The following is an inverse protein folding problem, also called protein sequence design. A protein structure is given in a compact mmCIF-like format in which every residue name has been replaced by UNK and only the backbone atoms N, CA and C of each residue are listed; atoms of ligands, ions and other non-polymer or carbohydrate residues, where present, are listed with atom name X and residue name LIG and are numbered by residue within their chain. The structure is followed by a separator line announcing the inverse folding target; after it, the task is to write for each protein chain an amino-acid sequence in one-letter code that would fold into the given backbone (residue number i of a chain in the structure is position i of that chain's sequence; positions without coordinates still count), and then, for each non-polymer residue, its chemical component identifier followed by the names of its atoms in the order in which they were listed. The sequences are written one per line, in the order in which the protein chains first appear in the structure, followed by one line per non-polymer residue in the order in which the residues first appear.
data_IF_192451324836
#
_entry.id   IF_192451324836
#
_cell.length_a   1.000
_cell.length_b   1.000
_cell.length_c   1.000
_cell.angle_alpha   90.00
_cell.angle_beta   90.00
_cell.angle_gamma   90.00
#
_symmetry.space_group_name_H-M   'P 1'
#
loop_
_entity.id
_entity.type
_entity.pdbx_description
1 polymer ?
#
# COMPACT_ATOMS: atom_id res chain seq x y z
N UNK A 1 -6.74 12.84 -15.75
CA UNK A 1 -5.48 12.57 -16.14
C UNK A 1 -4.68 10.99 -16.20
N UNK A 2 -4.30 10.52 -16.82
CA UNK A 2 -3.66 9.50 -16.40
C UNK A 2 -1.68 10.25 -16.00
N UNK A 3 -1.46 8.82 -15.12
CA UNK A 3 0.08 9.23 -14.34
C UNK A 3 0.75 7.99 -14.70
N UNK A 4 2.34 8.10 -15.21
CA UNK A 4 3.34 6.49 -14.93
C UNK A 4 3.11 6.54 -13.05
N UNK A 5 3.67 5.49 -12.51
CA UNK A 5 3.49 5.02 -11.61
C UNK A 5 5.12 5.04 -11.01
N UNK A 6 5.70 5.23 -12.57
CA UNK A 6 7.60 5.23 -12.46
C UNK A 6 7.56 7.04 -12.30
N UNK A 7 6.63 7.46 -12.49
CA UNK A 7 6.82 9.61 -11.81
C UNK A 7 6.94 9.61 -10.25
N UNK A 8 5.83 8.60 -10.02
CA UNK A 8 5.75 8.84 -8.55
C UNK A 8 6.99 8.28 -7.13
N UNK A 9 7.60 6.97 -7.86
CA UNK A 9 8.55 6.00 -7.26
C UNK A 9 9.48 7.07 -6.89
N UNK A 10 10.08 7.10 -5.74
CA UNK A 10 10.95 8.38 -4.98
C UNK A 10 10.23 9.38 -4.32
N UNK A 11 9.27 10.07 -5.36
CA UNK A 11 8.56 11.14 -4.95
C UNK A 11 8.52 11.36 -3.11
N UNK A 12 8.70 12.34 -2.53
CA UNK A 12 8.49 12.97 -1.11
C UNK A 12 6.81 12.70 -0.68
N UNK A 13 6.82 12.15 0.43
CA UNK A 13 5.11 11.85 0.99
C UNK A 13 5.11 12.99 2.36
N UNK A 14 4.26 13.76 2.33
CA UNK A 14 4.07 14.55 3.74
C UNK A 14 2.49 14.08 3.98
N UNK A 15 2.68 14.13 5.30
CA UNK A 15 1.39 14.09 6.12
C UNK A 15 1.06 15.88 6.88
N UNK A 16 -0.10 16.31 6.96
CA UNK A 16 -0.58 17.53 7.53
C UNK A 16 0.17 18.21 8.51
N UNK A 17 1.13 17.66 9.53
CA UNK A 17 1.91 17.49 10.12
C UNK A 17 3.23 17.67 9.67
N UNK A 18 3.82 16.92 8.76
CA UNK A 18 5.45 16.93 8.39
C UNK A 18 5.64 15.75 7.19
N UNK A 19 6.87 16.02 7.33
CA UNK A 19 7.19 14.97 6.04
C UNK A 19 6.78 13.41 6.76
N UNK A 20 6.69 12.51 6.19
CA UNK A 20 6.75 11.09 6.33
C UNK A 20 7.44 10.20 5.32
N UNK A 21 8.55 10.88 4.53
CA UNK A 21 9.45 9.67 3.76
C UNK A 21 9.08 9.91 1.78
N UNK A 22 8.74 8.81 1.57
CA UNK A 22 8.77 8.70 0.13
C UNK A 22 8.05 7.19 0.05
N UNK A 23 7.67 7.57 -1.54
CA UNK A 23 6.86 6.52 -2.12
C UNK A 23 7.70 5.47 -2.75
N UNK A 24 7.67 4.25 -2.31
CA UNK A 24 8.28 3.07 -2.93
C UNK A 24 7.89 1.82 -3.63
N UNK A 25 6.44 1.64 -3.20
CA UNK A 25 5.82 0.80 -4.32
C UNK A 25 4.57 0.81 -4.22
N UNK A 26 3.52 0.73 -5.18
CA UNK A 26 2.27 0.41 -5.29
C UNK A 26 1.84 -1.36 -5.44
N UNK A 27 0.70 -1.52 -4.24
CA UNK A 27 -0.14 -2.25 -4.19
C UNK A 27 -1.34 -2.32 -5.16
N UNK A 28 -1.50 -3.34 -5.61
CA UNK A 28 -2.57 -3.23 -7.03
C UNK A 28 -3.23 -4.96 -6.13
N UNK A 29 -4.69 -4.72 -6.69
CA UNK A 29 -5.50 -6.35 -6.73
C UNK A 29 -5.20 -6.68 -8.35
N UNK A 30 -4.56 -8.01 -8.32
CA UNK A 30 -4.74 -8.87 -9.58
C UNK A 30 -6.06 -9.16 -10.29
N UNK A 31 -7.04 -9.29 -9.45
CA UNK A 31 -8.61 -9.66 -10.30
C UNK A 31 -9.04 -8.36 -10.82
N UNK A 32 -9.35 -7.55 -10.01
CA UNK A 32 -9.89 -5.92 -9.86
C UNK A 32 -9.04 -4.77 -11.09
N UNK A 33 -7.50 -5.22 -11.06
CA UNK A 33 -6.88 -4.20 -11.92
C UNK A 33 -7.28 -3.11 -11.19
N UNK A 34 -7.10 -2.94 -9.81
CA UNK A 34 -7.21 -1.32 -8.88
C UNK A 34 -6.36 -1.19 -8.36
N UNK A 35 -5.14 0.10 -7.40
CA UNK A 35 -4.35 0.32 -7.02
C UNK A 35 -4.85 0.08 -5.24
N UNK A 36 -4.59 -0.18 -4.47
CA UNK A 36 -5.02 -0.59 -2.77
C UNK A 36 -4.39 0.28 -2.06
N UNK A 37 -3.03 -0.01 -2.25
CA UNK A 37 -2.51 1.06 -1.31
C UNK A 37 -0.93 1.72 -1.86
N UNK A 38 -0.81 2.60 -1.83
CA UNK A 38 0.75 3.12 -1.78
C UNK A 38 1.69 2.49 -0.71
N UNK A 39 2.89 2.45 -1.35
CA UNK A 39 3.70 1.59 -0.04
C UNK A 39 4.66 2.91 0.32
N UNK A 40 4.40 3.60 1.92
CA UNK A 40 5.74 4.42 2.03
C UNK A 40 7.36 3.84 2.40
N UNK A 41 8.09 4.57 2.47
CA UNK A 41 9.21 4.13 2.94
C UNK A 41 9.25 5.05 3.95
N UNK A 42 8.93 5.02 5.06
CA UNK A 42 9.01 5.81 6.59
C UNK A 42 10.92 6.57 6.84
N UNK A 43 12.03 5.92 6.21
CA UNK A 43 13.24 6.57 6.18
C UNK A 43 13.41 6.11 7.73
N UNK A 44 14.56 7.49 8.04
CA UNK A 44 14.86 7.46 9.20
C UNK A 44 14.03 7.86 10.31
N UNK A 45 12.90 8.59 10.25
CA UNK A 45 11.72 9.36 11.01
C UNK A 45 11.27 8.16 11.93
N UNK A 46 10.98 6.63 11.09
CA UNK A 46 10.28 5.42 12.13
C UNK A 46 11.15 4.01 11.70
N UNK A 47 12.22 4.34 11.33
CA UNK A 47 13.36 3.49 11.62
C UNK A 47 13.30 2.43 10.30
N UNK A 48 12.94 3.33 9.31
CA UNK A 48 12.59 2.51 7.82
C UNK A 48 11.48 1.79 7.73
N UNK A 49 11.00 1.91 9.14
CA UNK A 49 9.25 1.23 8.84
C UNK A 49 8.36 1.42 7.23
N UNK A 50 8.30 0.34 6.88
CA UNK A 50 6.96 0.32 5.96
C UNK A 50 5.56 0.38 5.76
N UNK A 51 4.78 1.16 5.53
CA UNK A 51 3.59 1.57 5.57
C UNK A 51 2.69 1.61 4.41
N UNK A 52 1.42 0.91 4.69
CA UNK A 52 0.56 0.69 3.73
C UNK A 52 -0.45 2.41 3.70
N UNK A 53 -0.17 2.76 2.59
CA UNK A 53 -1.04 4.10 2.86
C UNK A 53 -2.10 3.58 1.73
N UNK A 54 -3.69 4.25 1.94
CA UNK A 54 -4.77 3.90 1.06
C UNK A 54 -4.96 5.35 0.11
N UNK A 55 -4.68 4.93 -1.30
CA UNK A 55 -4.93 6.16 -2.45
C UNK A 55 -6.25 7.27 -1.70
N UNK A 56 -7.12 6.75 -1.12
CA UNK A 56 -8.25 7.63 -0.94
C UNK A 56 -8.01 9.06 0.20
N UNK A 57 -6.57 8.77 0.75
CA UNK A 57 -6.00 9.50 2.01
C UNK A 57 -5.41 11.02 1.20
N UNK A 58 -4.72 10.54 0.21
CA UNK A 58 -4.26 11.23 -0.65
C UNK A 58 -5.17 12.59 -1.15
N UNK A 59 -4.39 14.59 -1.24
CA UNK A 59 -5.09 15.17 -1.07
C UNK A 59 -4.90 14.94 -3.00
N UNK A 60 -5.57 15.87 -3.77
CA UNK A 60 -5.65 16.23 -5.02
C UNK A 60 -3.82 16.20 -5.56
N UNK A 61 -3.86 15.63 -6.56
CA UNK A 61 -2.16 15.69 -7.17
C UNK A 61 -1.77 16.57 -7.89
N UNK A 62 -1.59 18.18 -7.19
CA UNK A 62 -1.22 18.99 -7.74
C UNK A 62 0.38 18.69 -8.22
N UNK A 63 0.44 19.28 -9.92
CA UNK A 63 1.16 18.97 -10.70
C UNK A 63 2.74 19.18 -10.78
N UNK A 64 2.46 20.79 -9.37
CA UNK A 64 3.82 21.20 -9.43
C UNK A 64 5.01 20.94 -8.02
N UNK A 65 4.66 19.86 -7.29
CA UNK A 65 4.87 19.38 -6.07
C UNK A 65 5.80 18.44 -6.46
N UNK A 66 6.86 18.30 -5.85
CA UNK A 66 7.56 16.88 -5.93
C UNK A 66 7.22 16.27 -4.40
N UNK A 67 6.47 17.04 -3.69
CA UNK A 67 5.65 15.99 -2.53
C UNK A 67 3.71 15.50 -3.05
N UNK A 68 3.57 14.27 -2.49
CA UNK A 68 2.23 13.81 -2.64
C UNK A 68 1.70 14.17 -1.10
N UNK A 69 0.94 15.09 -0.24
CA UNK A 69 0.33 15.14 0.00
C UNK A 69 -0.79 14.35 0.83
N UNK A 70 -0.97 13.56 1.78
CA UNK A 70 -1.98 12.51 2.68
C UNK A 70 -2.42 13.49 3.40
N UNK A 71 -3.91 13.13 3.92
CA UNK A 71 -4.78 13.63 4.97
C UNK A 71 -4.60 12.77 6.44
N UNK A 72 -3.31 12.49 7.02
CA UNK A 72 -3.28 11.76 7.73
C UNK A 72 -2.21 12.76 8.67
N UNK A 73 -2.30 12.56 10.26
CA UNK A 73 -0.78 12.78 10.90
C UNK A 73 0.33 11.75 11.06
N UNK A 74 1.58 12.40 10.93
CA UNK A 74 2.57 11.50 11.48
C UNK A 74 2.30 10.45 12.72
N UNK A 75 1.67 10.66 13.75
CA UNK A 75 1.39 9.86 15.01
C UNK A 75 0.25 8.75 14.20
N UNK A 76 -0.68 8.83 13.04
CA UNK A 76 -1.46 7.64 12.66
C UNK A 76 -0.69 7.01 11.41
N UNK A 77 0.65 7.55 11.32
CA UNK A 77 1.37 6.57 10.36
C UNK A 77 2.27 5.72 11.17
N UNK A 78 2.37 6.20 12.14
CA UNK A 78 3.49 5.56 13.51
C UNK A 78 2.42 4.39 13.96
N UNK A 79 1.59 4.74 14.22
CA UNK A 79 0.63 3.60 14.93
C UNK A 79 0.15 2.48 13.81
N UNK A 80 0.21 2.68 12.56
CA UNK A 80 0.12 2.03 11.51
C UNK A 80 1.23 0.68 11.39
N UNK A 81 0.56 -0.69 11.31
CA UNK A 81 1.26 -1.72 11.31
C UNK A 81 2.26 -1.75 9.92
N UNK A 82 3.66 -2.11 10.08
CA UNK A 82 4.89 -1.98 9.64
C UNK A 82 4.64 -3.26 8.79
N UNK A 83 4.88 -3.60 7.42
CA UNK A 83 4.90 -4.39 6.67
C UNK A 83 6.44 -4.63 6.12
N UNK A 84 6.98 -6.28 6.00
CA UNK A 84 8.20 -6.46 6.12
C UNK A 84 8.24 -6.58 4.21
N UNK A 85 9.32 -6.02 3.77
CA UNK A 85 9.91 -6.40 2.58
C UNK A 85 9.97 -7.30 1.91
N UNK A 86 10.39 -8.20 2.43
CA UNK A 86 10.90 -9.69 1.65
C UNK A 86 10.04 -10.58 1.80
N UNK A 87 8.27 -10.33 2.75
CA UNK A 87 7.63 -11.58 2.22
C UNK A 87 6.28 -11.23 1.46
N UNK A 88 6.11 -12.32 0.81
CA UNK A 88 4.87 -12.11 -0.30
C UNK A 88 3.92 -11.34 0.08
N UNK A 89 3.30 -10.33 -0.55
CA UNK A 89 2.21 -9.30 -0.27
C UNK A 89 1.04 -9.72 0.40
N UNK A 90 0.03 -10.75 -0.28
CA UNK A 90 -0.52 -11.60 0.54
C UNK A 90 -0.39 -11.83 1.89
N UNK A 91 0.53 -12.78 2.12
CA UNK A 91 1.27 -13.15 3.47
C UNK A 91 0.87 -11.68 4.66
N UNK A 92 1.96 -11.10 4.21
CA UNK A 92 1.87 -9.53 4.89
C UNK A 92 0.85 -8.99 5.28
N UNK A 93 0.07 -8.81 4.02
CA UNK A 93 -1.23 -8.06 4.57
C UNK A 93 -2.06 -8.88 4.91
N UNK A 94 -2.21 -10.31 5.35
CA UNK A 94 -3.04 -11.07 6.42
C UNK A 94 -2.26 -10.81 7.98
N UNK A 95 -1.62 -10.75 7.93
CA UNK A 95 -1.02 -10.15 8.82
C UNK A 95 -1.36 -8.41 9.58
N UNK A 96 -0.99 -7.94 8.71
CA UNK A 96 -1.24 -6.76 9.01
C UNK A 96 -2.75 -6.36 9.15
N UNK A 97 -4.04 -7.12 8.46
CA UNK A 97 -5.17 -7.16 9.58
C UNK A 97 -5.44 -8.03 10.50
N UNK A 98 -4.79 -9.15 10.76
CA UNK A 98 -5.14 -9.88 12.16
C UNK A 98 -4.16 -8.59 13.02
N UNK A 99 -2.83 -8.20 12.68
CA UNK A 99 -2.92 -6.86 13.56
C UNK A 99 -3.88 -5.95 13.93
N UNK A 100 -4.46 -5.65 12.81
CA UNK A 100 -5.75 -4.08 12.91
C UNK A 100 -6.62 -5.00 13.71
N UNK A 101 -7.01 -6.02 13.86
CA UNK A 101 -7.77 -6.63 14.08
C UNK A 101 -7.76 -7.03 15.83
N UNK A 102 -6.29 -7.10 16.18
CA UNK A 102 -6.22 -7.40 17.61
C UNK A 102 -6.11 -6.08 18.17
N UNK A 103 -6.23 -4.36 17.75
CA UNK A 103 -5.89 -3.36 18.41
C UNK A 103 -7.89 -2.84 17.92
N UNK A 104 -8.39 -3.22 17.63
CA UNK A 104 -9.69 -2.73 17.35
C UNK A 104 -9.96 -1.67 16.48
N UNK A 105 -11.34 -1.41 15.75
CA UNK A 105 -11.59 -0.39 15.04
C UNK A 105 -11.22 1.26 16.16
N UNK A 106 -10.54 1.18 16.03
CA UNK A 106 -10.04 3.00 16.53
C UNK A 106 -8.81 2.95 17.85
N UNK A 107 -8.09 1.83 17.91
CA UNK A 107 -6.65 1.83 19.35
C UNK A 107 -7.66 1.63 20.13
N UNK A 108 -8.73 0.91 20.88
CA UNK A 108 -9.31 0.89 21.96
C UNK A 108 -8.69 -0.76 22.17
N UNK A 109 -8.60 -0.78 23.56
CA UNK A 109 -9.17 -2.41 23.63
C UNK A 109 -10.80 -3.16 24.40
N UNK A 110 -11.09 -3.05 23.23
CA UNK A 110 -12.21 -3.98 23.76
C UNK A 110 -12.46 -5.83 23.53
N UNK A 111 -12.71 -6.28 24.12
CA UNK A 111 -12.95 -7.75 24.27
C UNK A 111 -13.24 -8.15 23.02
N UNK A 112 -12.20 -9.60 22.66
CA UNK A 112 -13.06 -10.14 21.09
C UNK A 112 -14.12 -10.33 21.07
N UNK A 113 -14.68 -10.13 20.42
CA UNK A 113 -16.26 -10.54 19.88
C UNK A 113 -15.89 -11.85 19.20
N UNK A 114 -16.98 -12.73 19.79
CA UNK A 114 -16.34 -14.29 18.95
C UNK A 114 -16.14 -14.44 17.51
N UNK A 115 -15.82 -15.55 16.93
CA UNK A 115 -14.92 -15.10 15.72
C UNK A 115 -16.66 -15.72 14.44
N UNK A 116 -17.19 -14.12 14.10
CA UNK A 116 -17.58 -14.54 12.85
C UNK A 116 -17.03 -15.10 11.71
N UNK A 117 -16.34 -16.35 11.83
CA UNK A 117 -15.06 -16.23 10.33
C UNK A 117 -16.25 -16.42 9.20
N UNK A 118 -16.08 -15.01 9.07
CA UNK A 118 -16.33 -14.63 7.54
C UNK A 118 -14.92 -13.55 6.91
N UNK A 119 -14.21 -14.16 5.99
CA UNK A 119 -13.10 -13.16 5.57
C UNK A 119 -14.03 -11.82 5.19
N UNK A 120 -14.32 -11.17 5.24
CA UNK A 120 -14.72 -10.00 5.04
C UNK A 120 -14.40 -9.88 3.54
N UNK A 121 -15.41 -9.54 2.28
CA UNK A 121 -15.27 -9.65 0.84
C UNK A 121 -13.83 -9.08 0.40
N UNK A 122 -13.35 -7.92 1.36
CA UNK A 122 -12.03 -6.73 1.39
C UNK A 122 -10.70 -7.72 1.67
N UNK A 123 -10.95 -9.16 2.71
CA UNK A 123 -9.69 -9.51 3.34
C UNK A 123 -9.69 -10.17 2.04
N UNK A 124 -10.66 -10.78 1.48
CA UNK A 124 -10.41 -12.39 0.18
C UNK A 124 -9.93 -11.24 -0.94
N UNK A 125 -10.41 -10.58 -0.85
CA UNK A 125 -10.07 -9.55 -2.26
C UNK A 125 -8.48 -8.92 -2.08
N UNK A 126 -7.41 -8.96 -0.72
CA UNK A 126 -6.96 -8.26 -0.88
C UNK A 126 -5.74 -9.82 -0.44
N UNK A 127 -6.10 -10.57 -0.92
CA UNK A 127 -4.92 -11.93 -0.66
C UNK A 127 -4.35 -11.67 -2.77
N UNK A 128 -5.12 -11.42 -3.39
CA UNK A 128 -5.02 -10.61 -3.96
C UNK A 128 -3.90 -9.51 -4.95
N UNK A 129 -3.30 -9.27 -3.75
CA UNK A 129 -2.68 -8.01 -3.90
C UNK A 129 -1.17 -8.31 -4.48
N UNK A 130 -0.59 -7.73 -5.90
CA UNK A 130 0.80 -7.89 -6.21
C UNK A 130 1.55 -6.15 -6.59
N UNK A 131 2.98 -6.40 -5.85
CA UNK A 131 3.61 -4.94 -5.92
C UNK A 131 3.74 -5.29 -7.45
N UNK A 132 3.80 -3.85 -7.90
CA UNK A 132 3.82 -2.82 -9.21
C UNK A 132 5.45 -3.60 -9.60
N UNK A 133 6.36 -3.42 -8.81
CA UNK A 133 7.57 -3.29 -9.28
C UNK A 133 8.13 -4.57 -9.09
N UNK A 134 6.85 -5.73 -8.71
CA UNK A 134 7.62 -7.45 -8.66
C UNK A 134 6.70 -7.68 -10.64
N UNK A 135 6.00 -7.27 -11.05
CA UNK A 135 5.31 -7.30 -12.14
C UNK A 135 6.17 -7.01 -13.36
N UNK A 136 7.15 -6.02 -13.44
CA UNK A 136 8.02 -4.62 -13.77
C UNK A 136 8.81 -6.23 -14.88
N UNK A 137 8.60 -6.59 -16.20
CA UNK A 137 9.86 -7.22 -17.08
C UNK A 137 8.79 -8.33 -16.96
N UNK A 138 7.78 -8.75 -16.67
CA UNK A 138 7.25 -9.91 -16.80
C UNK A 138 6.88 -10.03 -18.49
N UNK A 139 6.99 -11.31 -18.98
CA UNK A 139 6.63 -11.63 -20.44
C UNK A 139 4.97 -11.36 -20.77
N UNK A 140 4.52 -10.40 -21.62
CA UNK A 140 3.21 -10.51 -22.12
C UNK A 140 2.73 -11.52 -22.93
N UNK A 141 2.82 -12.65 -22.97
CA UNK A 141 2.08 -13.63 -23.89
C UNK A 141 0.94 -13.37 -24.94
N UNK A 142 0.90 -14.17 -25.63
CA UNK A 142 -0.73 -14.20 -26.64
C UNK A 142 -0.34 -16.03 -26.97
N UNK A 143 -1.55 -16.16 -27.40
CA UNK A 143 -1.97 -17.78 -28.15
C UNK A 143 -0.70 -18.15 -28.40
N UNK A 144 -0.29 -17.14 -29.63
CA UNK A 144 1.58 -16.91 -30.48
C UNK A 144 2.26 -16.90 -30.20
N UNK A 145 2.32 -16.37 -28.57
CA UNK A 145 3.97 -16.81 -28.09
C UNK A 145 3.78 -14.86 -27.33
N UNK A 146 5.50 -14.56 -26.92
CA UNK A 146 5.40 -13.91 -26.18
C UNK A 146 5.39 -12.16 -26.96
N UNK A 147 5.22 -11.57 -26.39
CA UNK A 147 5.32 -10.05 -27.29
C UNK A 147 5.48 -9.02 -27.33
N UNK A 148 5.97 -8.89 -25.63
CA UNK A 148 6.54 -7.81 -24.94
C UNK A 148 6.90 -8.36 -23.33
N UNK A 149 6.96 -7.08 -22.64
CA UNK A 149 7.44 -7.40 -21.14
C UNK A 149 6.55 -6.30 -20.75
N UNK A 150 5.39 -6.52 -19.47
CA UNK A 150 5.35 -5.40 -18.17
C UNK A 150 6.15 -4.12 -18.09
N UNK A 151 5.81 -3.03 -18.09
CA UNK A 151 6.24 -1.67 -17.33
C UNK A 151 5.63 -1.00 -16.77
N UNK A 152 6.18 -0.46 -15.61
CA UNK A 152 5.66 0.69 -14.68
C UNK A 152 5.77 2.14 -15.18
#
# INVERSE_FOLDING_TARGET
MLRSLRQLYGKKLGASDGDIGHVRDFYFNDQQWTIRYVVADTGSWLSGHLVLISPHVFENLHQAGDCLLVNLTRQQIENSPAIESHKPVSLQYQAYWDGVETWGVGGFPEAPSPPHLMPSKQASDDLHLQSTQALSGYPIQTSEGAIGHVID
#
